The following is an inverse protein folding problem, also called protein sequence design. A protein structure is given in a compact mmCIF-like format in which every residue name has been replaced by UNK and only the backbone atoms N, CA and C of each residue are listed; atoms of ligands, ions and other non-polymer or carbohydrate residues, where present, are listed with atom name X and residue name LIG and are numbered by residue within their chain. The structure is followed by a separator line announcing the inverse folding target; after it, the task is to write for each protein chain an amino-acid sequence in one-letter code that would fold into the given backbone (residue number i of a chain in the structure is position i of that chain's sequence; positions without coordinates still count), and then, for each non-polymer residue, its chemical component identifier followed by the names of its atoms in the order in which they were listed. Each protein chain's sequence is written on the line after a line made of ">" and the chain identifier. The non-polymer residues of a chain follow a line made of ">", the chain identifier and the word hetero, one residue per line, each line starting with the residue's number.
data_IF_432621653984
#
_entry.id   IF_432621653984
#
_cell.length_a   1.000
_cell.length_b   1.000
_cell.length_c   1.000
_cell.angle_alpha   90.00
_cell.angle_beta   90.00
_cell.angle_gamma   90.00
#
_symmetry.space_group_name_H-M   'P 1'
#
loop_
_entity.id
_entity.type
_entity.pdbx_description
1 polymer ?
#
# COMPACT_ATOMS: atom_id res chain seq x y z
N UNK A 1 6.03 -12.25 -10.60
CA UNK A 1 4.49 -12.37 -11.33
C UNK A 1 3.54 -12.78 -10.67
N UNK A 2 2.53 -11.54 -10.76
CA UNK A 2 1.38 -11.89 -10.02
C UNK A 2 0.80 -12.75 -10.63
N UNK A 3 0.07 -13.42 -9.47
CA UNK A 3 -1.37 -14.57 -9.52
C UNK A 3 -2.85 -14.12 -9.02
N UNK A 4 -3.55 -14.21 -9.58
CA UNK A 4 -4.91 -13.55 -9.26
C UNK A 4 -5.41 -15.35 -9.11
N UNK A 5 -6.26 -15.23 -7.59
CA UNK A 5 -7.09 -16.10 -7.32
C UNK A 5 -8.34 -15.06 -7.09
N UNK A 6 -9.96 -15.43 -7.31
CA UNK A 6 -10.70 -15.37 -7.51
C UNK A 6 -11.86 -16.30 -6.63
N UNK A 7 -12.39 -15.27 -5.49
CA UNK A 7 -13.76 -15.67 -4.93
C UNK A 7 -14.80 -15.97 -6.31
N UNK A 8 -14.72 -16.96 -6.74
CA UNK A 8 -15.47 -17.70 -7.92
C UNK A 8 -17.31 -17.60 -7.10
N UNK A 9 -18.33 -16.98 -8.00
CA UNK A 9 -19.71 -16.72 -7.28
C UNK A 9 -20.11 -17.89 -7.99
N UNK A 10 -20.95 -17.73 -7.49
CA UNK A 10 -22.10 -18.75 -8.02
C UNK A 10 -22.60 -19.12 -9.21
N UNK A 11 -23.00 -17.69 -10.23
CA UNK A 11 -23.04 -17.32 -11.33
C UNK A 11 -22.11 -16.71 -12.42
N UNK A 12 -22.48 -17.09 -13.95
CA UNK A 12 -21.40 -16.38 -15.03
C UNK A 12 -21.24 -14.86 -14.84
N UNK A 13 -22.37 -14.06 -14.58
CA UNK A 13 -22.11 -12.49 -14.38
C UNK A 13 -20.80 -12.73 -13.09
N UNK A 14 -21.17 -13.37 -11.71
CA UNK A 14 -19.73 -13.34 -10.94
C UNK A 14 -18.40 -14.12 -11.23
N UNK A 15 -18.62 -15.00 -12.31
CA UNK A 15 -17.55 -15.20 -12.72
C UNK A 15 -16.69 -14.21 -13.65
N UNK A 16 -17.47 -13.67 -14.80
CA UNK A 16 -16.88 -12.44 -15.08
C UNK A 16 -16.45 -11.75 -14.37
N UNK A 17 -17.17 -11.37 -13.05
CA UNK A 17 -17.54 -9.84 -12.72
C UNK A 17 -17.76 -10.47 -11.43
N UNK A 18 -16.54 -11.22 -10.45
CA UNK A 18 -16.08 -11.33 -8.98
C UNK A 18 -17.09 -10.15 -8.05
N UNK A 19 -17.09 -10.35 -6.60
CA UNK A 19 -17.70 -8.88 -5.77
C UNK A 19 -16.07 -9.08 -5.46
N UNK A 20 -15.12 -10.10 -5.76
CA UNK A 20 -13.93 -9.78 -4.98
C UNK A 20 -12.55 -10.70 -5.61
N UNK A 21 -11.51 -10.12 -5.51
CA UNK A 21 -10.35 -10.95 -6.26
C UNK A 21 -9.38 -10.95 -5.26
N UNK A 22 -8.23 -12.03 -4.89
CA UNK A 22 -6.99 -11.92 -3.77
C UNK A 22 -5.78 -11.64 -5.47
N UNK A 23 -4.84 -10.79 -5.31
CA UNK A 23 -4.07 -10.68 -6.00
C UNK A 23 -2.94 -11.03 -4.45
N UNK A 24 -2.04 -12.58 -5.28
CA UNK A 24 -1.04 -12.74 -4.99
C UNK A 24 -0.22 -12.05 -5.67
N UNK A 25 1.25 -11.28 -4.56
CA UNK A 25 2.66 -10.52 -5.27
C UNK A 25 3.83 -11.59 -4.87
N UNK A 26 3.59 -12.83 -4.33
CA UNK A 26 4.63 -13.25 -3.26
C UNK A 26 5.87 -13.72 -4.43
N UNK A 27 5.42 -13.77 -5.53
CA UNK A 27 6.73 -13.75 -6.96
C UNK A 27 6.87 -12.25 -7.71
N UNK A 28 6.44 -11.25 -6.74
CA UNK A 28 7.00 -10.10 -7.60
C UNK A 28 7.98 -9.94 -6.02
N UNK A 29 9.04 -10.03 -6.59
CA UNK A 29 10.30 -9.27 -5.17
C UNK A 29 10.44 -8.40 -5.20
N UNK A 30 10.12 -7.49 -5.67
CA UNK A 30 9.86 -5.85 -5.67
C UNK A 30 8.86 -5.79 -4.62
N UNK A 31 7.38 -5.57 -4.97
CA UNK A 31 6.11 -5.83 -4.26
C UNK A 31 6.40 -6.45 -3.03
N UNK A 32 7.01 -7.21 -2.85
CA UNK A 32 7.16 -8.08 -1.64
C UNK A 32 7.56 -7.57 -0.81
N UNK A 33 9.19 -7.09 -1.44
CA UNK A 33 9.85 -6.07 -0.30
C UNK A 33 9.69 -5.04 0.13
N UNK A 34 8.79 -4.14 -0.93
CA UNK A 34 8.41 -2.92 -0.36
C UNK A 34 7.30 -2.57 0.76
N UNK A 35 5.97 -3.73 0.43
CA UNK A 35 4.83 -4.00 1.11
C UNK A 35 5.52 -5.09 2.77
N UNK A 36 6.39 -5.68 2.78
CA UNK A 36 7.08 -6.22 4.20
C UNK A 36 7.98 -5.01 4.98
N UNK A 37 8.85 -3.67 4.22
CA UNK A 37 9.24 -2.66 5.06
C UNK A 37 9.06 -1.82 4.91
N UNK A 38 7.31 -1.65 4.62
CA UNK A 38 6.56 -0.54 5.14
C UNK A 38 5.38 -0.95 6.03
N UNK A 39 5.35 -2.78 6.05
CA UNK A 39 4.56 -3.65 7.76
C UNK A 39 5.73 -3.03 9.01
N UNK A 40 6.55 -3.50 8.44
CA UNK A 40 8.11 -3.37 9.54
C UNK A 40 8.10 -1.98 10.33
N UNK A 41 8.25 -0.69 9.15
CA UNK A 41 7.78 0.34 9.78
C UNK A 41 7.04 1.30 10.67
N UNK A 42 5.76 0.43 10.04
CA UNK A 42 4.51 0.65 10.88
C UNK A 42 4.75 0.09 12.14
N UNK A 43 5.32 -1.11 12.24
CA UNK A 43 5.44 -1.37 13.78
C UNK A 43 6.64 -1.20 14.71
N UNK A 44 7.36 -0.27 13.96
CA UNK A 44 8.63 0.24 14.21
C UNK A 44 8.43 1.68 14.86
N UNK A 45 9.24 1.94 16.05
CA UNK A 45 8.77 3.41 16.87
C UNK A 45 10.33 4.28 16.44
N UNK A 46 9.71 5.18 16.18
CA UNK A 46 10.06 6.27 15.62
C UNK A 46 11.86 6.83 16.61
N UNK A 47 11.42 5.96 18.02
CA UNK A 47 12.43 6.42 18.45
C UNK A 47 14.09 5.35 17.82
N UNK A 48 13.71 4.64 17.32
CA UNK A 48 15.14 3.80 16.13
C UNK A 48 15.87 5.11 15.43
N UNK A 49 15.67 5.56 14.84
CA UNK A 49 15.92 6.71 14.18
C UNK A 49 16.60 7.86 14.95
N UNK A 50 15.65 7.88 16.35
CA UNK A 50 16.47 9.25 16.61
C UNK A 50 17.13 8.84 18.01
N UNK A 51 17.79 7.43 17.89
CA UNK A 51 18.95 7.12 18.37
C UNK A 51 20.15 7.68 17.92
N UNK A 52 21.31 8.53 18.49
CA UNK A 52 22.41 9.13 17.36
C UNK A 52 23.28 8.14 17.23
N UNK A 53 23.32 7.73 16.16
CA UNK A 53 25.08 6.65 15.96
C UNK A 53 26.13 7.40 16.69
N UNK A 54 27.03 7.19 16.90
CA UNK A 54 28.04 7.61 17.17
C UNK A 54 28.86 8.31 16.56
N UNK A 55 28.33 9.43 16.60
CA UNK A 55 28.66 10.71 15.47
C UNK A 55 28.11 11.08 14.22
N UNK A 56 26.79 10.82 14.32
CA UNK A 56 25.77 11.25 13.13
C UNK A 56 25.16 12.23 13.64
N UNK A 57 24.58 13.53 12.25
CA UNK A 57 24.00 14.36 12.53
C UNK A 57 22.44 13.92 13.16
N UNK A 58 22.33 14.26 14.14
CA UNK A 58 20.49 14.18 14.69
C UNK A 58 19.78 14.25 13.59
N UNK A 59 18.84 13.26 12.97
CA UNK A 59 17.93 12.93 11.79
C UNK A 59 16.94 14.11 12.47
N UNK A 60 16.17 15.04 12.00
CA UNK A 60 15.34 16.04 11.72
C UNK A 60 14.50 15.05 11.71
N UNK A 61 13.21 15.68 12.56
CA UNK A 61 11.93 15.18 12.47
C UNK A 61 10.90 15.23 11.39
N UNK A 62 10.78 15.43 10.33
CA UNK A 62 11.25 14.63 9.10
C UNK A 62 11.28 14.05 7.92
N UNK A 63 12.00 13.15 8.67
CA UNK A 63 12.80 11.93 8.38
C UNK A 63 11.97 10.70 7.25
N UNK A 64 11.43 10.68 6.48
CA UNK A 64 10.63 9.79 5.66
C UNK A 64 10.81 8.27 5.94
N UNK A 65 9.57 7.87 5.82
CA UNK A 65 9.64 6.14 5.40
C UNK A 65 11.15 5.27 5.28
N UNK A 66 11.55 6.13 4.43
CA UNK A 66 13.20 5.06 4.09
C UNK A 66 14.17 5.64 4.71
N UNK A 67 14.19 6.65 5.50
CA UNK A 67 15.57 6.55 6.76
C UNK A 67 14.85 5.19 7.69
N UNK A 68 13.56 5.01 8.11
CA UNK A 68 13.04 4.27 9.04
C UNK A 68 13.19 2.57 8.44
N UNK A 69 13.12 2.83 7.19
CA UNK A 69 13.62 1.59 6.45
C UNK A 69 14.80 0.92 6.61
N UNK A 70 15.98 1.96 5.93
CA UNK A 70 17.09 1.86 6.33
C UNK A 70 17.57 1.49 7.56
N UNK A 71 17.23 2.02 8.37
CA UNK A 71 17.58 1.88 10.38
C UNK A 71 17.08 0.53 10.55
N UNK A 72 16.13 -0.20 10.07
CA UNK A 72 15.10 -1.13 10.21
C UNK A 72 16.20 -2.48 9.23
N UNK A 73 16.95 -2.13 8.26
CA UNK A 73 17.85 -2.85 7.74
C UNK A 73 19.12 -3.09 8.36
N UNK A 74 19.28 -1.71 8.99
CA UNK A 74 20.80 -1.83 9.76
C UNK A 74 20.81 -2.57 11.04
N UNK A 75 19.55 -2.95 11.31
CA UNK A 75 19.17 -2.73 13.40
C UNK A 75 19.64 -4.51 13.47
N UNK A 76 19.70 -5.01 14.49
CA UNK A 76 19.40 -6.71 14.62
C UNK A 76 18.66 -6.71 15.24
N UNK A 77 18.08 -8.14 14.96
CA UNK A 77 16.78 -8.36 15.64
C UNK A 77 16.33 -8.48 16.99
N UNK A 78 17.51 -8.02 18.26
CA UNK A 78 17.23 -7.27 19.08
C UNK A 78 16.57 -5.93 19.48
N UNK A 79 17.58 -5.53 18.62
CA UNK A 79 17.00 -3.98 18.69
C UNK A 79 15.84 -3.49 17.86
N UNK A 80 15.13 -4.41 17.08
CA UNK A 80 13.57 -4.48 16.55
C UNK A 80 12.95 -4.74 17.19
N UNK A 81 13.26 -5.98 18.24
CA UNK A 81 12.15 -6.29 18.80
C UNK A 81 11.60 -4.74 20.42
N UNK A 82 12.94 -4.35 20.82
CA UNK A 82 13.08 -3.42 21.99
C UNK A 82 12.79 -2.07 21.08
N UNK A 83 12.52 -1.78 19.37
CA UNK A 83 12.31 -1.05 19.12
C UNK A 83 10.66 -1.19 18.81
N UNK A 84 9.90 -1.94 19.18
CA UNK A 84 8.50 -2.44 18.78
C UNK A 84 7.93 -0.54 19.37
N UNK A 85 6.68 -0.15 18.43
CA UNK A 85 6.26 1.03 18.71
C UNK A 85 5.08 0.66 19.73
N UNK A 86 5.55 1.30 21.11
CA UNK A 86 4.31 1.18 22.09
C UNK A 86 2.50 2.14 21.79
N UNK A 87 3.06 2.99 20.85
CA UNK A 87 1.51 3.28 20.52
C UNK A 87 1.33 2.76 19.40
N UNK A 88 0.44 1.76 19.66
CA UNK A 88 -0.57 1.40 18.55
C UNK A 88 -1.91 2.03 17.77
N UNK A 89 -2.15 2.77 19.09
CA UNK A 89 -3.46 3.01 18.76
C UNK A 89 -3.66 4.75 17.96
N UNK A 90 -2.59 5.56 17.84
CA UNK A 90 -2.46 6.64 17.29
C UNK A 90 -2.55 6.75 15.66
N UNK A 91 -3.51 5.98 15.22
CA UNK A 91 -3.37 5.65 13.74
C UNK A 91 -3.29 6.36 12.65
N UNK A 92 -3.12 7.36 12.67
CA UNK A 92 -2.78 8.61 12.30
C UNK A 92 -1.23 9.50 13.12
N UNK A 93 0.10 9.51 12.46
CA UNK A 93 1.06 10.57 12.47
C UNK A 93 1.41 10.52 11.57
N UNK A 94 2.58 11.63 11.41
CA UNK A 94 3.31 12.00 10.11
C UNK A 94 3.85 10.69 9.13
N UNK A 95 4.76 9.98 10.07
CA UNK A 95 5.24 8.53 9.84
C UNK A 95 4.05 7.90 9.26
N UNK A 96 3.21 7.30 9.89
CA UNK A 96 1.89 6.68 9.08
C UNK A 96 1.81 6.98 8.40
N UNK A 97 1.22 8.19 7.88
CA UNK A 97 0.32 9.17 6.82
C UNK A 97 1.34 8.64 5.54
N UNK A 98 3.13 8.80 6.01
CA UNK A 98 4.05 8.90 4.94
C UNK A 98 4.71 7.21 4.57
N UNK A 99 3.70 6.38 5.24
CA UNK A 99 3.68 4.91 5.42
C UNK A 99 2.27 4.35 4.59
N UNK A 100 1.64 5.17 4.38
CA UNK A 100 0.12 4.54 4.10
C UNK A 100 0.53 5.82 2.53
N UNK A 101 1.20 6.66 2.27
CA UNK A 101 1.23 7.37 1.35
C UNK A 101 1.83 6.38 0.39
N UNK A 102 3.07 5.60 1.07
CA UNK A 102 3.90 4.57 -0.05
C UNK A 102 3.32 3.58 -0.44
N UNK A 103 2.42 2.97 0.27
CA UNK A 103 1.64 1.61 -0.30
C UNK A 103 1.15 1.93 -1.50
N UNK A 104 0.93 3.39 -2.27
CA UNK A 104 0.79 3.78 -3.20
C UNK A 104 1.33 2.99 -4.69
N UNK A 105 2.93 2.43 -4.14
CA UNK A 105 3.99 2.09 -5.38
C UNK A 105 3.22 0.56 -5.27
N UNK A 106 2.62 -0.12 -4.06
CA UNK A 106 2.48 -1.26 -4.25
C UNK A 106 0.97 -1.31 -4.89
N UNK A 107 -0.21 -0.58 -5.04
CA UNK A 107 -1.00 -0.35 -5.38
C UNK A 107 -1.30 -0.09 -6.96
N UNK A 108 -0.35 0.91 -7.03
CA UNK A 108 -0.28 1.16 -8.56
C UNK A 108 0.17 -0.49 -9.65
N UNK A 109 1.31 -0.95 -9.02
CA UNK A 109 1.92 -2.40 -9.47
C UNK A 109 0.75 -2.98 -9.52
N UNK A 110 -0.28 -3.64 -9.04
CA UNK A 110 -1.18 -4.73 -8.36
C UNK A 110 -2.61 -3.99 -9.25
N UNK A 111 -2.39 -2.53 -9.21
CA UNK A 111 -3.81 -1.97 -9.74
C UNK A 111 -3.41 -2.40 -11.49
N UNK A 112 -2.41 -1.96 -12.06
CA UNK A 112 -1.92 -2.61 -13.17
C UNK A 112 -1.98 -3.84 -14.20
N UNK A 113 -1.35 -4.54 -13.29
CA UNK A 113 -1.67 -6.00 -13.18
C UNK A 113 -3.15 -6.44 -13.44
N UNK A 114 -4.34 -5.81 -12.06
CA UNK A 114 -5.47 -5.89 -12.82
C UNK A 114 -5.72 -5.32 -13.74
N UNK A 115 -5.68 -4.39 -14.79
CA UNK A 115 -6.14 -3.46 -15.71
C UNK A 115 -5.26 -4.55 -16.57
N UNK A 116 -4.29 -5.40 -17.24
CA UNK A 116 -3.59 -6.44 -18.01
C UNK A 116 -4.50 -7.22 -17.96
N UNK A 117 -4.93 -7.79 -16.63
CA UNK A 117 -5.62 -9.05 -16.75
C UNK A 117 -7.32 -8.72 -17.10
N UNK A 118 -7.36 -7.72 -18.20
CA UNK A 118 -8.85 -7.37 -18.56
C UNK A 118 -9.81 -6.81 -17.12
N UNK A 119 -9.72 -6.62 -16.00
CA UNK A 119 -10.47 -6.11 -15.04
C UNK A 119 -11.02 -4.36 -15.11
N UNK A 120 -11.72 -4.26 -15.47
CA UNK A 120 -12.24 -2.51 -15.44
C UNK A 120 -11.81 -1.97 -13.83
N UNK A 121 -10.29 -1.70 -13.86
CA UNK A 121 -9.82 -0.72 -12.47
C UNK A 121 -9.84 0.12 -13.15
N UNK A 122 -10.81 1.25 -12.84
CA UNK A 122 -10.65 2.13 -13.31
C UNK A 122 -9.64 3.27 -12.70
N UNK A 123 -9.60 4.77 -12.63
CA UNK A 123 -8.10 5.39 -11.98
C UNK A 123 -8.15 5.14 -10.41
N UNK A 124 -6.79 4.31 -10.18
CA UNK A 124 -6.32 4.94 -8.70
C UNK A 124 -5.69 5.66 -8.45
N UNK A 125 -6.64 6.43 -7.17
CA UNK A 125 -6.09 7.44 -6.06
C UNK A 125 -5.27 6.67 -4.98
N UNK A 126 -4.33 7.14 -4.94
CA UNK A 126 -3.58 6.87 -3.69
C UNK A 126 -4.21 6.69 -2.53
N UNK A 127 -3.70 5.96 -1.92
CA UNK A 127 -4.46 5.35 -0.32
C UNK A 127 -4.17 7.03 0.30
N UNK A 128 -5.08 7.47 0.31
CA UNK A 128 -4.68 8.85 1.35
C UNK A 128 -4.91 8.67 2.45
N UNK A 129 -5.25 9.27 4.00
CA UNK A 129 -5.60 9.12 4.83
C UNK A 129 -6.71 8.07 5.23
N UNK A 130 -7.10 7.33 4.03
CA UNK A 130 -7.90 6.67 4.29
C UNK A 130 -7.34 4.65 4.30
N UNK A 131 -7.90 4.92 5.75
CA UNK A 131 -7.12 3.92 6.44
C UNK A 131 -8.97 2.65 6.83
N UNK A 132 -8.24 1.57 7.36
CA UNK A 132 -9.59 0.64 7.88
C UNK A 132 -9.22 -0.04 9.10
N UNK A 133 -9.06 0.73 10.49
CA UNK A 133 -8.86 0.76 11.78
C UNK A 133 -9.80 -0.74 12.17
N UNK A 134 -9.04 -1.53 12.97
CA UNK A 134 -10.43 -2.41 13.44
C UNK A 134 -9.70 -2.28 14.83
N UNK A 135 -10.58 -1.95 15.59
CA UNK A 135 -10.23 -2.29 17.01
C UNK A 135 -10.60 -2.84 18.13
N UNK A 136 -9.85 -3.40 19.16
CA UNK A 136 -10.69 -4.28 20.16
C UNK A 136 -12.08 -3.80 20.61
N UNK A 137 -12.94 -5.23 20.92
CA UNK A 137 -14.16 -4.94 21.29
C UNK A 137 -13.98 -3.82 22.59
N UNK A 138 -14.63 -3.06 22.73
CA UNK A 138 -14.94 -2.67 24.78
C UNK A 138 -15.22 -3.94 25.94
N UNK A 139 -15.65 -4.83 25.41
CA UNK A 139 -16.21 -5.71 26.31
C UNK A 139 -16.31 -7.28 25.74
N UNK A 140 -15.17 -8.15 26.38
CA UNK A 140 -15.55 -9.57 25.66
C UNK A 140 -16.77 -10.18 25.99
N UNK A 141 -17.63 -10.13 24.98
CA UNK A 141 -19.08 -10.58 24.95
C UNK A 141 -18.75 -12.08 25.40
N UNK A 142 -19.28 -12.58 26.70
CA UNK A 142 -19.03 -13.77 27.42
C UNK A 142 -19.75 -14.59 26.24
N UNK A 143 -18.38 -15.97 26.06
CA UNK A 143 -19.29 -16.85 25.03
C UNK A 143 -19.18 -16.37 23.56
N UNK A 144 -18.79 -16.20 23.37
CA UNK A 144 -18.49 -15.50 21.69
C UNK A 144 -17.08 -15.80 21.42
N UNK A 145 -16.53 -16.82 20.65
CA UNK A 145 -15.11 -16.98 20.18
C UNK A 145 -14.57 -15.75 19.23
N UNK A 146 -15.86 -15.23 18.74
CA UNK A 146 -15.70 -14.27 17.23
C UNK A 146 -16.37 -13.33 17.60
N UNK A 147 -15.72 -11.80 17.72
CA UNK A 147 -16.69 -10.59 17.66
C UNK A 147 -16.54 -10.06 16.75
N UNK A 148 -17.86 -9.41 15.70
CA UNK A 148 -17.62 -8.41 14.77
C UNK A 148 -17.66 -7.16 14.99
N UNK A 149 -16.96 -6.85 14.83
CA UNK A 149 -16.16 -5.22 15.05
C UNK A 149 -16.22 -4.17 13.66
N UNK A 150 -16.23 -4.17 12.58
CA UNK A 150 -16.01 -3.36 11.44
C UNK A 150 -17.19 -3.84 10.51
N UNK A 151 -18.16 -2.97 9.90
CA UNK A 151 -18.82 -3.28 8.40
C UNK A 151 -18.84 -1.69 7.73
N UNK A 152 -18.04 -2.31 6.76
CA UNK A 152 -18.12 -1.05 5.60
C UNK A 152 -18.18 -1.83 4.23
N UNK A 153 -19.55 -0.64 3.53
CA UNK A 153 -19.57 -0.66 2.01
C UNK A 153 -18.85 0.65 1.42
N UNK A 154 -18.30 0.43 0.35
CA UNK A 154 -17.59 1.85 -0.49
C UNK A 154 -18.51 1.67 -1.87
N UNK A 155 -18.43 3.32 -2.05
CA UNK A 155 -18.95 3.53 -3.05
C UNK A 155 -17.96 3.38 -4.27
N UNK A 156 -16.86 3.00 -4.70
CA UNK A 156 -16.36 2.97 -5.35
C UNK A 156 -15.13 1.21 -5.19
N UNK A 157 -15.02 0.24 -6.42
CA UNK A 157 -14.15 -0.18 -6.46
C UNK A 157 -12.60 0.12 -5.17
N UNK A 158 -12.38 -1.02 -4.50
CA UNK A 158 -11.23 -1.04 -3.41
C UNK A 158 -10.16 -1.81 -3.41
N UNK A 159 -8.91 -1.21 -3.22
CA UNK A 159 -7.96 -2.36 -2.87
C UNK A 159 -7.77 -1.99 -1.36
N UNK A 160 -7.24 -3.15 -1.08
CA UNK A 160 -6.86 -3.28 0.64
C UNK A 160 -5.88 -3.83 0.53
N UNK A 161 -5.08 -3.16 1.19
CA UNK A 161 -3.93 -4.25 2.09
C UNK A 161 -3.69 -4.25 3.84
N UNK A 162 -3.47 -5.31 4.55
CA UNK A 162 -3.68 -5.11 5.69
C UNK A 162 -2.00 -4.22 5.88
N UNK A 163 -1.87 -3.49 6.41
CA UNK A 163 -0.86 -3.03 7.36
C UNK A 163 -0.12 -3.29 8.81
N UNK A 164 -1.50 -3.72 9.12
CA UNK A 164 -0.84 -4.27 10.62
C UNK A 164 -1.97 -4.94 11.11
N UNK A 165 -1.07 -6.09 12.14
CA UNK A 165 -1.91 -6.93 12.67
C UNK A 165 -1.42 -7.14 13.68
N UNK A 166 -2.03 -7.28 15.21
CA UNK A 166 -0.81 -7.01 16.68
C UNK A 166 -0.96 -8.63 16.86
N UNK A 167 -0.34 -9.12 17.26
CA UNK A 167 0.32 -10.24 17.62
C UNK A 167 -0.33 -11.22 18.98
N UNK A 168 -1.01 -12.27 18.30
CA UNK A 168 -1.97 -13.09 18.81
C UNK A 168 -3.69 -12.93 18.42
N UNK A 169 -3.32 -12.01 17.63
CA UNK A 169 -5.12 -11.70 16.66
C UNK A 169 -5.23 -12.47 15.97
N UNK A 170 -6.55 -13.19 15.87
CA UNK A 170 -7.03 -13.36 14.40
C UNK A 170 -8.19 -12.81 13.93
N UNK A 171 -8.29 -12.52 12.60
CA UNK A 171 -9.13 -11.33 11.87
C UNK A 171 -10.05 -12.38 11.45
N UNK A 172 -11.24 -12.36 11.09
CA UNK A 172 -11.84 -12.77 9.58
C UNK A 172 -12.53 -11.71 9.21
N UNK A 173 -12.30 -11.82 7.90
CA UNK A 173 -12.76 -11.22 6.74
C UNK A 173 -13.51 -11.60 5.33
N UNK A 174 -15.17 -11.11 6.07
CA UNK A 174 -16.31 -11.74 5.22
C UNK A 174 -16.76 -10.83 4.27
N UNK A 175 -17.33 -11.06 3.04
CA UNK A 175 -17.53 -10.32 2.13
C UNK A 175 -19.08 -10.96 0.81
N UNK A 176 -19.88 -10.08 1.33
CA UNK A 176 -21.33 -10.28 0.68
C UNK A 176 -22.67 -10.38 0.99
N UNK A 177 -23.82 -11.25 0.90
CA UNK A 177 -24.52 -11.17 1.51
C UNK A 177 -24.33 -12.08 2.90
N UNK A 178 -24.93 -11.56 3.92
CA UNK A 178 -24.74 -12.07 5.48
C UNK A 178 -25.63 -13.08 6.27
N UNK A 179 -27.10 -13.24 5.10
CA UNK A 179 -27.79 -14.32 6.12
C UNK A 179 -27.69 -15.33 6.50
N UNK A 180 -27.19 -15.86 7.43
CA UNK A 180 -26.76 -16.87 8.64
C UNK A 180 -25.59 -17.19 8.49
N UNK A 181 -24.91 -16.15 8.24
CA UNK A 181 -23.07 -16.57 8.55
C UNK A 181 -22.63 -16.10 10.04
N UNK A 182 -23.52 -16.65 10.82
CA UNK A 182 -22.86 -17.14 12.22
C UNK A 182 -21.74 -18.17 12.82
N UNK A 183 -21.72 -18.96 11.89
CA UNK A 183 -21.35 -20.25 12.24
C UNK A 183 -19.44 -20.57 11.77
N UNK A 184 -18.61 -20.75 11.78
CA UNK A 184 -16.85 -20.81 11.87
C UNK A 184 -16.99 -21.12 10.13
N UNK A 185 -17.84 -21.96 9.41
CA UNK A 185 -17.63 -22.10 8.11
C UNK A 185 -18.01 -21.15 6.97
N UNK A 186 -18.01 -19.83 7.61
CA UNK A 186 -18.23 -18.48 6.76
C UNK A 186 -17.61 -18.24 5.74
N UNK A 187 -17.60 -18.23 4.58
CA UNK A 187 -17.17 -17.83 3.02
C UNK A 187 -16.32 -16.40 3.48
N UNK A 188 -15.27 -16.48 3.81
CA UNK A 188 -14.52 -15.43 4.56
C UNK A 188 -12.59 -15.76 4.50
N UNK A 189 -11.99 -15.08 4.82
CA UNK A 189 -10.58 -15.12 5.11
C UNK A 189 -10.47 -14.66 6.42
N UNK A 190 -9.02 -15.59 6.77
CA UNK A 190 -8.56 -15.84 8.08
C UNK A 190 -7.14 -14.94 8.03
N UNK A 191 -6.97 -13.86 9.25
CA UNK A 191 -5.45 -13.05 8.89
C UNK A 191 -5.15 -13.69 10.23
N UNK A 192 -3.83 -14.42 10.28
CA UNK A 192 -3.82 -15.32 11.48
C UNK A 192 -2.18 -14.75 11.82
N UNK A 193 -2.16 -14.21 13.20
CA UNK A 193 -0.92 -13.40 13.35
C UNK A 193 -0.92 -14.22 14.95
N UNK A 194 -1.33 -15.45 15.30
CA UNK A 194 -0.95 -16.02 16.51
C UNK A 194 0.68 -16.53 16.63
N UNK A 195 0.90 -16.85 15.35
CA UNK A 195 2.21 -16.83 15.43
C UNK A 195 3.67 -16.07 14.69
N UNK A 196 2.51 -14.94 15.05
CA UNK A 196 3.58 -13.77 14.96
C UNK A 196 4.80 -13.29 15.15
N UNK A 197 6.03 -13.14 15.02
CA UNK A 197 6.93 -12.35 15.98
C UNK A 197 6.89 -11.06 15.88
N UNK A 198 5.63 -10.47 15.84
CA UNK A 198 5.65 -9.14 16.12
C UNK A 198 4.94 -8.14 14.44
N UNK A 199 5.58 -8.74 13.63
CA UNK A 199 5.35 -8.11 12.16
C UNK A 199 4.65 -9.42 11.19
N UNK A 200 3.34 -9.23 10.82
CA UNK A 200 2.61 -10.01 10.47
C UNK A 200 2.49 -9.36 8.72
N UNK A 201 3.16 -10.26 7.68
CA UNK A 201 3.54 -10.16 6.41
C UNK A 201 2.91 -11.42 5.73
N UNK A 202 1.94 -10.49 4.92
CA UNK A 202 0.43 -10.78 4.31
C UNK A 202 1.71 -10.73 3.01
N UNK A 203 1.01 -11.67 1.77
CA UNK A 203 1.63 -11.24 -0.04
C UNK A 203 0.33 -11.23 -0.68
N UNK A 204 -0.79 -10.47 -0.32
CA UNK A 204 -2.01 -10.43 -0.96
C UNK A 204 -2.52 -9.14 -0.61
N UNK A 205 -2.98 -8.32 -1.99
CA UNK A 205 -4.04 -7.38 -2.14
C UNK A 205 -4.93 -7.92 -2.50
N UNK A 206 -5.88 -7.06 -1.49
CA UNK A 206 -7.70 -7.49 -1.90
C UNK A 206 -8.32 -6.39 -2.94
N UNK A 207 -8.75 -6.72 -3.80
CA UNK A 207 -9.62 -6.04 -4.60
C UNK A 207 -11.30 -6.16 -4.45
N UNK A 208 -11.82 -5.40 -3.81
CA UNK A 208 -13.17 -5.70 -3.44
C UNK A 208 -13.79 -4.48 -4.44
N UNK A 209 -15.40 -5.05 -5.16
CA UNK A 209 -15.86 -4.50 -6.07
C UNK A 209 -16.87 -3.19 -5.47
N UNK A 210 -16.75 -1.98 -5.82
CA UNK A 210 -18.05 -1.51 -5.29
C UNK A 210 -19.37 -1.79 -4.84
N UNK A 211 -19.85 -1.19 -4.14
CA UNK A 211 -21.31 -1.98 -3.62
C UNK A 211 -21.21 -3.18 -2.83
N UNK A 212 -19.67 -3.87 -2.54
CA UNK A 212 -19.88 -4.66 -1.67
C UNK A 212 -19.54 -4.57 -0.27
N UNK A 213 -20.18 -5.86 0.52
CA UNK A 213 -20.52 -5.56 2.06
C UNK A 213 -19.03 -6.07 2.69
N UNK A 214 -18.22 -5.48 3.25
CA UNK A 214 -17.33 -6.31 4.04
C UNK A 214 -17.71 -6.01 5.71
N UNK A 215 -17.60 -7.68 6.40
CA UNK A 215 -17.32 -7.80 7.77
C UNK A 215 -15.98 -8.09 8.16
N UNK A 216 -15.94 -7.22 9.14
CA UNK A 216 -13.99 -7.81 10.04
C UNK A 216 -14.75 -8.12 11.37
N UNK A 217 -14.54 -9.19 12.21
CA UNK A 217 -14.48 -10.02 12.80
C UNK A 217 -13.61 -10.32 13.65
N UNK A 218 -13.00 -10.00 14.94
CA UNK A 218 -12.27 -10.49 16.07
C UNK A 218 -12.34 -12.11 16.44
N UNK A 219 -11.47 -12.45 16.51
CA UNK A 219 -11.17 -13.94 17.27
C UNK A 219 -9.54 -13.91 17.87
N UNK A 220 -9.42 -15.12 18.17
CA UNK A 220 -8.00 -15.54 19.21
C UNK A 220 -8.53 -15.40 20.38
N UNK A 221 -6.87 -15.76 21.48
CA UNK A 221 -7.01 -15.21 22.23
C UNK A 221 -6.39 -14.44 22.99
N UNK A 222 -7.07 -13.27 22.76
CA UNK A 222 -6.55 -11.72 23.13
C UNK A 222 -7.32 -11.34 24.96
N UNK A 223 -6.11 -11.40 25.38
CA UNK A 223 -6.69 -11.08 27.13
C UNK A 223 -7.67 -10.05 27.11
N UNK A 224 -8.28 -10.47 27.63
CA UNK A 224 -9.52 -9.15 28.57
C UNK A 224 -9.03 -7.52 29.02
N UNK A 225 -7.36 -7.54 29.04
CA UNK A 225 -6.89 -6.25 29.32
C UNK A 225 -6.07 -5.31 27.52
N UNK A 226 -6.43 -6.11 27.02
CA UNK A 226 -5.86 -5.62 25.43
C UNK A 226 -7.57 -4.48 24.91
N UNK A 227 -7.17 -3.21 24.44
CA UNK A 227 -7.73 -2.35 23.99
C UNK A 227 -6.70 -1.64 22.99
N UNK A 228 -7.43 -0.81 22.13
CA UNK A 228 -7.16 0.27 21.01
C UNK A 228 -7.28 -0.71 19.86
N UNK A 229 -6.24 -0.49 18.89
CA UNK A 229 -6.35 -0.99 17.63
C UNK A 229 -5.49 -2.53 17.74
N UNK A 230 -6.15 -3.37 16.82
CA UNK A 230 -6.15 -4.82 16.57
C UNK A 230 -5.16 -4.95 15.32
N UNK A 231 -6.13 -3.83 14.16
CA UNK A 231 -5.15 -3.97 12.93
C UNK A 231 -5.75 -2.57 12.20
N UNK A 232 -4.83 -2.95 11.21
CA UNK A 232 -5.33 -1.62 10.09
C UNK A 232 -4.84 -1.91 8.68
N UNK A 233 -5.62 -1.74 8.11
CA UNK A 233 -5.87 -2.02 6.66
C UNK A 233 -5.73 -0.31 6.13
N UNK A 234 -4.58 -0.32 4.87
CA UNK A 234 -4.60 0.38 4.31
C UNK A 234 -5.88 0.45 2.31
N UNK A 235 -6.28 1.33 2.30
CA UNK A 235 -7.56 1.26 1.42
C UNK A 235 -6.94 1.95 0.33
N UNK A 236 -6.76 1.55 -1.42
CA UNK A 236 -6.44 2.48 -2.02
C UNK A 236 -8.03 2.48 -3.13
N UNK A 237 -8.75 3.59 -3.47
CA UNK A 237 -10.00 3.72 -4.30
C UNK A 237 -9.69 3.72 -5.24
N UNK A 238 -10.30 3.01 -6.35
CA UNK A 238 -10.28 3.15 -7.82
C UNK A 238 -11.72 3.71 -8.06
N UNK A 239 -11.13 4.81 -9.12
CA UNK A 239 -12.61 5.40 -9.54
C UNK A 239 -12.86 5.41 -10.99
N UNK A 240 -14.48 5.41 -11.64
CA UNK A 240 -15.00 5.12 -12.51
C UNK A 240 -14.74 6.50 -13.70
N UNK A 241 -13.73 7.46 -13.22
CA UNK A 241 -13.13 8.94 -14.04
C UNK A 241 -12.09 8.77 -15.17
N UNK A 242 -12.86 9.27 -16.14
CA UNK A 242 -12.09 8.93 -17.35
C UNK A 242 -10.82 10.32 -17.03
N UNK A 243 -9.63 9.82 -17.74
CA UNK A 243 -8.83 10.71 -17.46
C UNK A 243 -8.95 11.63 -18.30
N UNK A 244 -8.74 13.17 -17.77
CA UNK A 244 -9.20 14.14 -18.94
C UNK A 244 -8.19 14.33 -19.75
N UNK A 245 -6.49 13.87 -19.33
CA UNK A 245 -5.68 14.14 -20.44
C UNK A 245 -5.54 13.52 -21.90
N UNK A 246 -6.35 12.69 -21.92
CA UNK A 246 -6.55 12.23 -23.61
C UNK A 246 -7.38 13.50 -24.17
N UNK A 247 -8.46 13.85 -23.74
CA UNK A 247 -8.65 14.62 -24.77
C UNK A 247 -8.42 16.38 -25.02
N UNK A 248 -7.28 16.59 -24.18
CA UNK A 248 -6.18 17.90 -24.56
C UNK A 248 -4.94 17.51 -25.23
N UNK A 249 -4.66 16.58 -25.86
CA UNK A 249 -3.15 16.45 -26.66
C UNK A 249 -4.08 16.40 -28.11
N UNK A 250 -5.19 16.02 -28.13
CA UNK A 250 -5.82 15.98 -29.99
C UNK A 250 -6.00 17.10 -30.05
N UNK A 251 -6.23 18.44 -29.48
CA UNK A 251 -6.72 20.10 -29.59
C UNK A 251 -5.39 21.12 -29.98
N UNK A 252 -4.61 20.22 -29.70
CA UNK A 252 -3.26 21.15 -29.83
C UNK A 252 -2.16 20.93 -31.29
N UNK A 253 -2.59 19.45 -31.60
CA UNK A 253 -1.70 19.10 -33.14
C UNK A 253 -2.63 19.86 -34.16
N UNK A 254 -3.74 20.38 -34.02
CA UNK A 254 -4.20 20.98 -35.27
C UNK A 254 -4.22 22.51 -35.36
N UNK A 255 -3.67 22.81 -34.95
CA UNK A 255 -3.49 24.60 -34.92
C UNK A 255 -2.26 25.19 -35.24
N UNK A 256 -1.06 24.76 -35.39
CA UNK A 256 0.09 24.89 -36.27
C UNK A 256 0.42 24.58 -37.71
N UNK A 257 -0.22 25.23 -38.73
CA UNK A 257 0.13 25.21 -39.92
C UNK A 257 -0.14 26.71 -40.63
N UNK A 258 0.92 27.50 -39.74
CA UNK A 258 0.56 29.25 -40.15
C UNK A 258 1.78 29.36 -40.29
N UNK A 259 1.95 29.71 -41.90
CA UNK A 259 3.23 30.81 -42.41
C UNK A 259 4.69 31.13 -41.55
N UNK A 260 5.52 30.51 -41.44
CA UNK A 260 6.81 31.27 -41.18
C UNK A 260 7.67 31.10 -42.53
N UNK A 261 7.78 32.08 -43.64
CA UNK A 261 8.58 32.96 -44.76
C UNK A 261 9.83 32.95 -44.09
N UNK A 262 10.72 32.15 -43.69
CA UNK A 262 12.40 32.57 -43.64
C UNK A 262 13.08 32.65 -44.31
N UNK A 263 13.36 34.11 -44.68
CA UNK A 263 14.44 34.71 -45.54
C UNK A 263 15.43 34.29 -45.17
N UNK A 264 16.54 33.70 -46.53
CA UNK A 264 17.87 33.39 -46.82
C UNK A 264 18.70 33.81 -46.95
N UNK A 265 19.60 34.84 -45.69
CA UNK A 265 20.59 35.21 -45.88
C UNK A 265 21.31 34.30 -44.86
N UNK A 266 22.68 33.79 -45.45
CA UNK A 266 23.71 34.32 -46.09
C UNK A 266 25.24 34.64 -45.06
N UNK A 267 25.58 33.84 -44.63
CA UNK A 267 26.79 34.19 -43.83
C UNK A 267 27.84 33.29 -43.73
N UNK A 268 29.31 34.20 -44.43
CA UNK A 268 30.29 33.51 -45.07
C UNK A 268 31.13 33.39 -44.39
N UNK A 269 32.10 32.13 -44.61
CA UNK A 269 33.37 31.76 -44.08
C UNK A 269 34.10 32.62 -44.37
N UNK A 270 34.76 32.41 -43.10
CA UNK A 270 35.97 33.07 -42.90
C UNK A 270 37.24 31.59 -42.19
N UNK A 271 38.18 31.01 -42.81
CA UNK A 271 38.84 30.05 -42.31
C UNK A 271 40.50 30.89 -41.40
N UNK A 272 41.02 30.30 -40.84
CA UNK A 272 42.64 30.82 -39.81
C UNK A 272 42.11 29.72 -38.57
N UNK A 273 42.97 28.99 -37.71
CA UNK A 273 44.46 29.18 -38.21
C UNK A 273 44.97 28.04 -37.57
N UNK A 274 46.11 27.54 -37.86
CA UNK A 274 46.82 26.34 -36.78
C UNK A 274 47.98 27.17 -36.05
N UNK A 275 48.22 25.93 -35.09
CA UNK A 275 49.52 26.08 -34.40
C UNK A 275 49.13 25.04 -33.07
N UNK A 276 49.59 24.32 -32.92
CA UNK A 276 51.33 23.81 -32.58
C UNK A 276 51.51 24.10 -31.37
N UNK A 277 52.41 22.60 -30.50
CA UNK A 277 52.43 22.96 -29.09
C UNK A 277 52.11 23.23 -27.70
N UNK A 278 52.48 22.81 -26.81
CA UNK A 278 53.68 21.90 -26.29
C UNK A 278 53.00 21.03 -25.35
N UNK A 279 54.11 19.83 -24.53
CA UNK A 279 53.87 19.36 -23.28
C UNK A 279 54.18 20.22 -22.69
N UNK A 280 53.68 19.85 -21.16
CA UNK A 280 54.67 20.04 -19.77
C UNK A 280 53.54 18.86 -19.08
N UNK A 281 54.49 17.96 -18.17
CA UNK A 281 53.98 17.26 -16.77
C UNK A 281 54.64 18.30 -16.07
N UNK A 282 53.90 18.05 -15.18
CA UNK A 282 54.81 17.84 -13.16
C UNK A 282 53.42 17.27 -12.49
N UNK A 283 53.84 16.50 -11.38
CA UNK A 283 53.78 15.58 -10.23
C UNK A 283 52.13 15.23 -10.15
#
# INVERSE_FOLDING_TARGET
>A
MHTIRTVTGTTLAEMLHPPFRRVDYADDAAVLTVSTRLRQAWATSPALIAAPGPGGPAASPGDGVGQIIRAIQSASPEELARARNPDKDAVHTPLRDSIYHSWNHVFWDVSRFLQDAACGTGHLHPPSESVLAVEYPEEPREGRAVVDVVEKTWETSVLLAPTFLEEGVKLRFEIGEMEGCGGEDGSGFVFDATGTKGVYNETEVYWVRRGERVRISIGGDYGKERAGVAAVFVCGMLCDCVPESEEAQEEEETSENGNGKRKRDGDDGEDGHLDERAETAFD
#
